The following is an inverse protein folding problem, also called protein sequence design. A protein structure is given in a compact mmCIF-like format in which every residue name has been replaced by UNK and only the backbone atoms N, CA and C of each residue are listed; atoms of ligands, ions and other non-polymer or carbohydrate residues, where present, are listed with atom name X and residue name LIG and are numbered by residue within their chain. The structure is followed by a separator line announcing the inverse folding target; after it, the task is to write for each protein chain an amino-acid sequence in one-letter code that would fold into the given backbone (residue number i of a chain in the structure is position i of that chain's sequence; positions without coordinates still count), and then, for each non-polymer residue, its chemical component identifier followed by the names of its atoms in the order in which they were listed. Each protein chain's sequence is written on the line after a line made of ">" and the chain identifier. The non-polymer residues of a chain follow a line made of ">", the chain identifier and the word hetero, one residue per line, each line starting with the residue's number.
data_IF_423279443862
#
_entry.id   IF_423279443862
#
_cell.length_a   1.000
_cell.length_b   1.000
_cell.length_c   1.000
_cell.angle_alpha   90.00
_cell.angle_beta   90.00
_cell.angle_gamma   90.00
#
_symmetry.space_group_name_H-M   'P 1'
#
loop_
_entity.id
_entity.type
_entity.pdbx_description
1 polymer ?
#
# COMPACT_ATOMS: atom_id res chain seq x y z
N UNK A 1 -6.56 1.08 -19.78
CA UNK A 1 -5.00 0.87 -19.55
C UNK A 1 -5.12 0.07 -18.06
N UNK A 2 -4.31 -1.01 -18.10
CA UNK A 2 -4.07 -1.50 -16.52
C UNK A 2 -2.71 -2.01 -16.43
N UNK A 3 -2.77 -1.38 -14.95
CA UNK A 3 -1.50 -1.88 -14.56
C UNK A 3 -1.31 -3.58 -14.34
N UNK A 4 -0.46 -4.30 -14.34
CA UNK A 4 -0.13 -6.02 -13.81
C UNK A 4 0.01 -5.48 -12.66
N UNK A 5 -0.19 -6.18 -11.05
CA UNK A 5 0.40 -6.08 -10.10
C UNK A 5 1.39 -7.66 -9.70
N UNK A 6 2.52 -7.24 -8.90
CA UNK A 6 3.55 -7.76 -8.70
C UNK A 6 3.15 -8.85 -7.54
N UNK A 7 2.41 -9.05 -6.94
CA UNK A 7 1.41 -9.30 -5.33
C UNK A 7 -0.31 -9.91 -5.68
N UNK A 8 -0.60 -10.93 -5.13
CA UNK A 8 -1.74 -11.33 -5.33
C UNK A 8 -2.78 -10.16 -3.89
N UNK A 9 -3.76 -10.92 -3.88
CA UNK A 9 -4.67 -9.75 -2.97
C UNK A 9 -4.30 -8.05 -2.73
N UNK A 10 -4.29 -8.09 -3.62
CA UNK A 10 -4.61 -5.99 -3.76
C UNK A 10 -5.80 -5.76 -2.65
N UNK A 11 -5.75 -4.92 -1.53
CA UNK A 11 -7.00 -4.19 -1.31
C UNK A 11 -7.33 -2.59 -1.23
N UNK A 12 -5.98 -2.13 -0.80
CA UNK A 12 -5.75 -0.75 -1.05
C UNK A 12 -4.81 -0.17 -1.30
N UNK A 13 -5.18 1.08 -2.23
CA UNK A 13 -4.39 1.68 -3.47
C UNK A 13 -5.00 3.18 -3.39
N UNK A 14 -3.87 3.88 -3.50
CA UNK A 14 -3.88 5.29 -3.66
C UNK A 14 -2.73 5.85 -4.68
N UNK A 15 -2.94 6.80 -5.41
CA UNK A 15 -2.36 7.53 -6.51
C UNK A 15 -1.30 8.77 -5.61
N UNK A 16 -0.24 8.50 -5.35
CA UNK A 16 0.78 10.23 -5.44
C UNK A 16 1.50 10.81 -7.01
N UNK A 17 1.79 11.99 -6.96
CA UNK A 17 2.41 12.51 -7.97
C UNK A 17 2.97 11.80 -8.71
N UNK A 18 4.12 10.89 -8.62
CA UNK A 18 5.07 10.22 -9.10
C UNK A 18 4.77 8.45 -9.22
N UNK A 19 3.53 8.25 -8.73
CA UNK A 19 2.90 6.57 -8.44
C UNK A 19 2.38 6.14 -8.29
N UNK A 20 1.96 5.00 -8.01
CA UNK A 20 0.98 4.47 -6.91
C UNK A 20 1.27 3.31 -5.93
N UNK A 21 0.61 3.49 -5.03
CA UNK A 21 0.82 2.78 -3.92
C UNK A 21 0.10 2.07 -3.65
N UNK A 22 0.45 0.14 -3.89
CA UNK A 22 -0.95 -0.64 -3.70
C UNK A 22 -0.43 -1.70 -2.38
N UNK A 23 -1.59 -1.80 -1.64
CA UNK A 23 -1.04 -2.92 -0.03
C UNK A 23 -1.51 -4.22 -0.90
N UNK A 24 -0.68 -5.27 -0.30
CA UNK A 24 -0.47 -6.97 -0.94
C UNK A 24 -0.85 -7.28 0.72
N UNK A 25 -2.14 -7.39 1.08
CA UNK A 25 -2.38 -7.81 2.34
C UNK A 25 -1.72 -9.11 2.51
N UNK A 26 -1.46 -10.08 1.82
CA UNK A 26 -0.72 -10.90 2.28
C UNK A 26 0.45 -11.25 2.73
N UNK A 27 0.93 -10.51 1.71
CA UNK A 27 2.41 -10.05 2.04
C UNK A 27 2.93 -9.34 2.90
N UNK A 28 1.93 -8.84 3.33
CA UNK A 28 1.73 -7.15 4.75
C UNK A 28 2.76 -6.40 4.09
N UNK A 29 2.90 -6.16 2.32
CA UNK A 29 3.54 -5.46 1.79
C UNK A 29 3.19 -4.04 1.02
N UNK A 30 3.66 -2.96 1.01
CA UNK A 30 3.03 -1.52 0.36
C UNK A 30 3.99 -1.57 -0.74
N UNK A 31 3.43 -1.49 -1.92
CA UNK A 31 4.27 -1.16 -3.32
C UNK A 31 3.99 0.13 -3.79
N UNK A 32 5.01 0.91 -4.09
CA UNK A 32 5.03 2.39 -5.34
C UNK A 32 4.85 1.08 -6.74
N UNK A 33 4.06 1.64 -7.22
CA UNK A 33 4.27 1.44 -9.25
C UNK A 33 4.21 2.66 -9.84
N UNK A 34 5.05 2.55 -10.96
CA UNK A 34 4.60 3.30 -12.05
C UNK A 34 3.71 3.50 -12.48
N UNK A 35 3.38 4.29 -12.96
CA UNK A 35 1.69 4.68 -13.41
C UNK A 35 2.01 4.15 -14.96
N UNK A 36 2.72 4.12 -15.73
CA UNK A 36 2.66 3.97 -17.52
C UNK A 36 2.93 2.68 -17.23
N UNK A 37 3.92 1.74 -16.81
CA UNK A 37 4.17 0.06 -17.16
C UNK A 37 4.34 -0.54 -15.72
N UNK A 38 4.13 0.11 -14.65
CA UNK A 38 4.18 -0.99 -13.50
C UNK A 38 5.34 -1.31 -12.84
N UNK A 39 6.04 -0.66 -12.76
CA UNK A 39 7.80 -1.01 -12.64
C UNK A 39 7.71 -0.66 -11.31
N UNK A 40 7.97 -1.01 -9.99
CA UNK A 40 8.48 -1.48 -8.49
C UNK A 40 9.53 0.09 -8.66
N UNK A 41 8.68 1.17 -8.17
CA UNK A 41 9.62 2.52 -7.09
C UNK A 41 10.06 2.36 -6.38
N UNK A 42 8.99 1.60 -5.26
CA UNK A 42 9.77 1.60 -3.83
C UNK A 42 9.21 0.71 -3.40
N UNK A 43 8.87 0.04 -1.72
CA UNK A 43 8.03 -0.70 -0.71
C UNK A 43 8.23 -0.40 0.71
N UNK A 44 7.64 -0.85 1.23
CA UNK A 44 6.99 -0.90 3.07
C UNK A 44 6.57 -2.16 3.49
N UNK A 45 7.68 -2.80 4.64
CA UNK A 45 6.98 -4.15 4.60
C UNK A 45 6.54 -4.00 6.26
N UNK A 46 4.91 -4.56 6.66
CA UNK A 46 4.73 -3.98 7.84
C UNK A 46 4.96 -5.26 8.45
N UNK A 47 5.54 -5.00 9.53
CA UNK A 47 6.09 -6.45 10.51
C UNK A 47 4.98 -6.99 11.32
N UNK A 48 4.90 -7.81 11.66
CA UNK A 48 3.95 -8.59 12.27
C UNK A 48 3.11 -8.07 13.84
N UNK A 49 3.85 -6.90 14.63
CA UNK A 49 3.69 -6.45 15.38
C UNK A 49 2.91 -5.32 14.99
N UNK A 50 2.66 -4.89 13.77
CA UNK A 50 0.94 -4.20 13.33
C UNK A 50 0.21 -5.04 12.82
N UNK A 51 -0.90 -4.18 13.09
CA UNK A 51 -2.22 -4.28 12.63
C UNK A 51 -2.03 -4.81 10.61
N UNK A 52 -2.66 -5.49 10.51
CA UNK A 52 -2.83 -6.52 8.75
C UNK A 52 -2.72 -5.39 8.14
N UNK A 53 -2.17 -4.74 7.12
CA UNK A 53 -2.61 -3.55 6.12
C UNK A 53 -3.59 -3.92 5.14
N UNK A 54 -4.72 -3.12 4.93
CA UNK A 54 -5.86 -3.35 4.21
C UNK A 54 -6.09 -2.27 3.15
N UNK A 55 -7.18 -1.49 3.82
CA UNK A 55 -7.45 -0.29 3.14
C UNK A 55 -6.16 0.68 2.86
N UNK A 56 -6.34 1.72 2.26
CA UNK A 56 -4.74 3.09 2.31
C UNK A 56 -5.50 4.22 1.84
N UNK A 57 -4.87 5.25 2.35
CA UNK A 57 -5.04 6.30 1.86
C UNK A 57 -3.74 7.38 2.46
N UNK A 58 -3.73 8.67 1.58
CA UNK A 58 -2.57 9.69 1.68
C UNK A 58 -2.90 10.68 2.60
N UNK A 59 -1.62 10.95 3.57
CA UNK A 59 -2.80 11.65 4.91
C UNK A 59 -1.37 12.87 5.07
N UNK A 60 -1.43 13.53 4.00
CA UNK A 60 0.23 14.43 4.04
C UNK A 60 1.23 14.49 3.72
N UNK A 61 2.29 13.94 4.42
CA UNK A 61 3.67 13.49 4.86
C UNK A 61 3.98 12.09 4.33
N UNK A 62 2.71 11.35 4.26
CA UNK A 62 2.70 10.11 4.68
C UNK A 62 1.48 9.17 3.94
N UNK A 63 1.32 7.75 4.33
CA UNK A 63 0.10 6.93 4.49
C UNK A 63 -0.81 7.15 5.67
N UNK A 64 -2.10 6.33 5.09
CA UNK A 64 -2.55 5.69 6.38
C UNK A 64 -3.52 4.25 5.98
N UNK A 65 -2.86 3.60 7.18
CA UNK A 65 -3.75 2.39 6.60
C UNK A 65 -4.78 1.63 7.48
N UNK A 66 -5.61 0.76 6.85
CA UNK A 66 -6.69 0.46 7.72
C UNK A 66 -6.49 -1.14 8.01
N UNK A 67 -7.05 -1.62 9.33
CA UNK A 67 -6.78 -3.70 9.45
C UNK A 67 -8.56 -3.43 9.18
N UNK A 68 -8.84 -4.58 8.61
CA UNK A 68 -10.02 -5.55 8.52
C UNK A 68 -9.99 -5.70 9.71
N UNK A 69 -9.46 -6.54 10.84
CA UNK A 69 -9.93 -7.49 11.28
C UNK A 69 -10.21 -6.63 12.97
N UNK A 70 -8.86 -6.01 13.30
CA UNK A 70 -8.86 -4.68 14.13
C UNK A 70 -9.72 -3.85 14.41
N UNK A 71 -9.79 -3.22 13.39
CA UNK A 71 -10.64 -1.79 13.22
C UNK A 71 -9.53 -0.42 13.39
N UNK A 72 -8.37 -1.05 13.57
CA UNK A 72 -7.49 0.07 13.69
C UNK A 72 -7.16 0.92 12.13
N UNK A 73 -6.11 2.25 12.69
CA UNK A 73 -5.80 2.98 11.76
C UNK A 73 -4.27 3.11 11.90
N UNK A 74 -3.49 2.76 11.17
CA UNK A 74 -2.63 3.03 11.12
C UNK A 74 -1.50 4.28 10.44
N UNK A 75 -0.70 5.32 10.87
CA UNK A 75 0.05 6.66 10.01
C UNK A 75 1.55 5.51 9.63
N UNK A 76 1.60 5.76 8.43
CA UNK A 76 3.17 5.46 7.84
C UNK A 76 3.77 6.78 7.41
N UNK A 77 4.70 7.40 8.15
CA UNK A 77 5.33 8.57 7.91
C UNK A 77 6.94 8.37 6.68
N UNK A 78 6.89 9.44 5.54
CA UNK A 78 8.15 9.27 5.27
C UNK A 78 9.39 9.77 5.28
#
# INVERSE_FOLDING_TARGET
>A
NTIPLPYDRAHGVVRVKDGIWVVHTSDRLIVKLDVEDGGKLDEIHVSDEYPEPHGLSLSGDGLLYCDATSGWIVKITF
#
